data_IF_138920621452
#
_entry.id   IF_138920621452
#
_cell.length_a   1.000
_cell.length_b   1.000
_cell.length_c   1.000
_cell.angle_alpha   90.00
_cell.angle_beta   90.00
_cell.angle_gamma   90.00
#
_symmetry.space_group_name_H-M   'P 1'
#
loop_
_entity.id
_entity.type
_entity.pdbx_description
1 polymer ?
#
# COMPACT_ATOMS: atom_id res chain seq x y z
N UNK A 1 0.20 3.75 -16.60
CA UNK A 1 -0.37 4.81 -15.87
C UNK A 1 0.02 5.44 -14.59
N UNK A 2 0.93 6.79 -14.77
CA UNK A 2 1.70 7.52 -13.81
C UNK A 2 0.93 8.68 -13.25
N UNK A 3 -0.57 9.14 -13.56
CA UNK A 3 -0.72 10.18 -13.01
C UNK A 3 -2.09 9.66 -12.99
N UNK A 4 -3.12 10.13 -12.01
CA UNK A 4 -4.36 10.31 -11.66
C UNK A 4 -5.42 11.54 -12.80
N UNK A 5 -5.98 10.81 -13.75
CA UNK A 5 -6.56 12.35 -14.25
C UNK A 5 -7.34 13.38 -13.34
N UNK A 6 -7.03 14.61 -13.40
CA UNK A 6 -7.47 15.30 -12.77
C UNK A 6 -8.88 15.95 -12.51
N UNK A 7 -9.95 15.21 -13.57
CA UNK A 7 -11.17 15.38 -13.88
C UNK A 7 -11.68 14.12 -12.96
N UNK A 8 -11.02 13.42 -12.01
CA UNK A 8 -11.44 12.52 -11.23
C UNK A 8 -11.95 12.86 -10.10
N UNK A 9 -12.57 13.42 -9.81
CA UNK A 9 -13.05 13.87 -8.40
C UNK A 9 -14.14 13.83 -7.73
N UNK A 10 -15.16 13.66 -6.49
CA UNK A 10 -16.23 13.39 -6.03
C UNK A 10 -16.89 12.36 -5.70
N UNK A 11 -15.86 11.27 -5.63
CA UNK A 11 -16.07 9.71 -5.40
C UNK A 11 -16.44 9.88 -3.74
N UNK A 12 -17.33 9.04 -3.19
CA UNK A 12 -17.45 8.20 -2.30
C UNK A 12 -16.30 7.37 -1.57
N UNK A 13 -15.89 7.09 -2.71
CA UNK A 13 -14.86 5.45 -2.24
C UNK A 13 -14.34 5.48 -3.34
N UNK A 14 -12.66 5.20 -3.11
CA UNK A 14 -11.53 5.02 -4.30
C UNK A 14 -10.80 3.43 -3.54
N UNK A 15 -10.80 2.78 -4.54
CA UNK A 15 -9.55 1.38 -4.21
C UNK A 15 -8.54 1.91 -4.80
N UNK A 16 -7.35 0.51 -4.78
CA UNK A 16 -7.06 -0.19 -5.36
C UNK A 16 -6.57 -1.13 -4.72
N UNK A 17 -5.93 -2.45 -5.53
CA UNK A 17 -5.75 -3.78 -5.16
C UNK A 17 -4.68 -4.11 -5.73
N UNK A 18 -3.51 -4.41 -4.72
CA UNK A 18 -2.33 -4.50 -4.99
C UNK A 18 -1.25 -3.71 -6.69
N UNK A 19 -2.16 -2.61 -6.78
CA UNK A 19 -1.40 -1.82 -7.63
C UNK A 19 -0.44 -0.87 -7.89
N UNK A 20 -0.39 -0.17 -6.81
CA UNK A 20 0.40 0.87 -6.61
C UNK A 20 1.84 0.92 -6.45
N UNK A 21 2.35 -0.63 -6.55
CA UNK A 21 3.50 -0.93 -5.76
C UNK A 21 4.08 -1.34 -7.81
N UNK A 22 3.09 -1.14 -8.48
CA UNK A 22 3.79 -1.42 -10.06
C UNK A 22 3.54 -0.18 -10.57
N UNK A 23 3.97 0.97 -10.26
CA UNK A 23 3.96 2.31 -10.63
C UNK A 23 5.03 3.15 -11.08
N UNK A 24 6.31 1.48 -11.02
CA UNK A 24 7.97 1.46 -11.34
C UNK A 24 9.01 2.18 -10.61
N UNK A 25 8.44 3.25 -9.21
CA UNK A 25 9.09 3.56 -8.01
C UNK A 25 8.29 3.30 -6.96
N UNK A 26 9.23 3.47 -5.55
CA UNK A 26 8.02 3.75 -4.49
C UNK A 26 7.82 4.78 -3.98
N UNK A 27 9.01 6.21 -4.38
CA UNK A 27 8.39 7.32 -4.92
C UNK A 27 7.13 7.76 -5.75
N UNK A 28 7.04 6.87 -6.61
CA UNK A 28 5.54 6.75 -7.56
C UNK A 28 4.36 6.11 -6.72
N UNK A 29 4.57 5.54 -5.88
CA UNK A 29 3.45 4.74 -5.21
C UNK A 29 3.35 5.33 -3.97
N UNK A 30 3.74 6.27 -3.40
CA UNK A 30 3.89 7.16 -2.49
C UNK A 30 2.93 8.65 -2.97
N UNK A 31 3.30 8.97 -4.09
CA UNK A 31 2.88 9.86 -4.52
C UNK A 31 1.34 9.87 -5.39
N UNK A 32 0.93 8.13 -5.51
CA UNK A 32 -0.17 7.84 -5.89
C UNK A 32 -1.19 7.90 -4.41
N UNK A 33 -0.74 7.63 -3.54
CA UNK A 33 -1.11 7.56 -1.92
C UNK A 33 -1.81 9.20 -2.38
N UNK A 34 -1.05 10.28 -2.33
CA UNK A 34 -1.33 11.63 -1.94
C UNK A 34 -2.57 11.98 -3.12
N UNK A 35 -2.18 11.57 -4.39
CA UNK A 35 -2.51 11.81 -5.81
C UNK A 35 -4.62 11.43 -5.47
N UNK A 36 -4.56 10.26 -5.03
CA UNK A 36 -6.29 9.55 -4.80
C UNK A 36 -6.70 10.45 -4.12
N UNK A 37 -6.65 11.21 -2.93
CA UNK A 37 -7.35 12.40 -2.24
C UNK A 37 -8.26 12.94 -2.42
N UNK A 38 -7.55 13.85 -3.93
CA UNK A 38 -8.31 14.26 -4.68
C UNK A 38 -9.72 13.96 -5.35
N UNK A 39 -9.94 12.77 -5.04
CA UNK A 39 -10.65 12.15 -6.49
C UNK A 39 -11.68 11.86 -5.20
N UNK A 40 -11.58 11.81 -3.89
CA UNK A 40 -12.28 11.48 -2.44
C UNK A 40 -13.47 12.67 -2.87
N UNK A 41 -14.59 12.73 -2.42
CA UNK A 41 -15.73 14.04 -1.92
C UNK A 41 -15.25 14.11 -0.36
N UNK A 42 -15.58 15.19 -0.06
CA UNK A 42 -15.59 15.63 1.51
C UNK A 42 -15.90 14.21 2.49
N UNK A 43 -15.38 13.73 3.13
CA UNK A 43 -15.92 12.46 3.82
C UNK A 43 -16.15 11.38 3.40
N UNK A 44 -15.58 11.20 2.27
CA UNK A 44 -15.42 9.87 1.13
C UNK A 44 -13.89 9.03 1.59
N UNK A 45 -13.90 7.64 1.41
CA UNK A 45 -13.07 6.84 1.66
C UNK A 45 -11.99 5.75 1.15
N UNK A 46 -10.83 5.77 1.29
CA UNK A 46 -10.28 4.92 0.64
C UNK A 46 -9.97 3.92 1.32
N UNK A 47 -9.47 2.49 0.49
CA UNK A 47 -8.64 1.43 0.81
C UNK A 47 -8.07 0.97 -0.11
N UNK A 48 -6.61 0.82 0.12
CA UNK A 48 -5.57 0.41 -0.94
C UNK A 48 -4.78 -1.00 -0.14
N UNK A 49 -4.71 -2.04 -1.17
CA UNK A 49 -4.10 -3.05 -0.50
C UNK A 49 -2.62 -2.54 -1.53
N UNK A 50 -1.65 -3.34 -0.80
CA UNK A 50 0.02 -3.39 -1.27
C UNK A 50 0.67 -3.94 -0.97
N UNK A 51 1.84 -4.50 -1.83
CA UNK A 51 3.06 -5.37 -1.68
C UNK A 51 4.19 -4.70 -0.20
N UNK A 52 3.99 -5.29 0.83
CA UNK A 52 4.75 -4.97 2.30
C UNK A 52 6.23 -5.52 2.35
N UNK A 53 7.08 -5.18 2.72
CA UNK A 53 8.53 -6.29 2.89
C UNK A 53 8.02 -6.72 4.44
N UNK A 54 7.79 -7.59 4.89
CA UNK A 54 7.79 -8.01 6.12
C UNK A 54 9.13 -9.03 6.31
N UNK A 55 10.00 -8.99 5.37
CA UNK A 55 11.71 -10.07 6.05
C UNK A 55 12.70 -9.79 4.91
N UNK A 56 13.27 -10.58 5.37
CA UNK A 56 14.48 -10.98 4.24
C UNK A 56 16.10 -10.32 4.67
N UNK A 57 16.66 -9.66 3.69
CA UNK A 57 17.84 -9.00 4.05
C UNK A 57 17.60 -7.73 3.93
N UNK A 58 18.66 -6.78 4.38
CA UNK A 58 18.31 -5.03 4.70
C UNK A 58 18.20 -4.85 3.20
N UNK A 59 17.05 -3.62 3.55
CA UNK A 59 16.72 -2.53 2.20
C UNK A 59 15.34 -2.98 2.05
N UNK A 60 15.41 -2.48 0.41
CA UNK A 60 13.84 -3.15 -0.01
C UNK A 60 14.05 -3.32 -1.71
N UNK A 61 12.97 -3.97 -2.35
CA UNK A 61 12.66 -4.06 -4.17
C UNK A 61 12.42 -2.41 -4.01
N UNK A 62 12.86 -1.35 -4.89
CA UNK A 62 12.73 -0.51 -5.64
C UNK A 62 13.03 -0.37 -7.19
N UNK A 63 11.88 -1.43 -7.96
CA UNK A 63 12.43 -1.73 -9.23
C UNK A 63 10.97 -1.49 -10.06
N UNK A 64 10.98 -1.13 -11.34
CA UNK A 64 10.51 -0.47 -12.27
C UNK A 64 9.30 -1.33 -12.48
N UNK A 65 9.36 -2.50 -12.70
CA UNK A 65 8.21 -3.56 -12.44
C UNK A 65 7.58 -3.53 -11.35
N UNK A 66 8.10 -3.67 -9.96
CA UNK A 66 7.10 -3.64 -8.86
C UNK A 66 8.53 -3.38 -7.52
N UNK A 67 7.80 -2.72 -6.49
CA UNK A 67 8.18 -2.44 -5.35
C UNK A 67 7.69 -3.03 -4.23
N UNK A 68 8.76 -2.86 -2.77
CA UNK A 68 8.15 -3.49 -1.93
C UNK A 68 8.22 -2.38 -0.81
N UNK A 69 7.36 -1.83 -0.54
CA UNK A 69 7.12 -1.13 0.16
C UNK A 69 7.38 -1.39 1.95
N UNK A 70 8.31 -0.44 2.50
CA UNK A 70 8.85 -0.65 4.24
C UNK A 70 7.98 -0.27 5.01
N UNK A 71 8.09 -0.62 6.27
CA UNK A 71 7.03 0.32 6.98
C UNK A 71 6.95 1.85 7.59
N UNK A 72 8.47 2.14 6.91
CA UNK A 72 8.91 3.47 7.22
C UNK A 72 8.14 4.46 5.85
N UNK A 73 8.20 3.76 4.99
CA UNK A 73 7.69 4.39 3.42
C UNK A 73 5.96 4.22 3.99
N UNK A 74 5.02 3.30 4.22
CA UNK A 74 3.71 3.44 4.83
C UNK A 74 3.86 4.20 5.75
N UNK A 75 4.11 4.35 6.55
CA UNK A 75 4.25 5.53 7.74
C UNK A 75 4.53 7.14 7.14
N UNK A 76 5.75 6.79 6.34
CA UNK A 76 5.87 8.36 5.45
C UNK A 76 4.55 8.74 4.82
N UNK A 77 3.97 7.90 3.82
CA UNK A 77 3.20 8.33 3.06
C UNK A 77 1.55 8.71 3.83
N UNK A 78 1.22 8.18 5.05
CA UNK A 78 0.02 8.13 6.18
C UNK A 78 0.13 9.66 6.43
N UNK A 79 1.66 9.61 7.18
CA UNK A 79 1.75 10.79 7.82
C UNK A 79 1.57 12.44 7.22
N UNK A 80 2.12 12.12 5.77
CA UNK A 80 1.71 13.36 4.75
C UNK A 80 0.12 13.49 4.49
N UNK A 81 -0.43 12.14 4.37
CA UNK A 81 -2.50 12.32 4.39
C UNK A 81 -3.15 13.04 5.79
N UNK A 82 -2.47 12.34 6.61
CA UNK A 82 -2.67 12.95 7.86
C UNK A 82 -2.25 14.71 8.06
N UNK A 83 -0.99 15.32 8.01
CA UNK A 83 -0.90 16.64 7.67
C UNK A 83 -1.14 17.11 6.85
N UNK A 84 -1.29 17.22 5.58
CA UNK A 84 -1.66 17.89 4.36
C UNK A 84 -2.98 17.77 3.82
N UNK A 85 -3.64 16.67 4.26
CA UNK A 85 -4.50 16.63 3.63
C UNK A 85 -6.05 16.51 4.63
N UNK A 86 -5.40 16.33 5.74
CA UNK A 86 -6.53 16.23 6.75
C UNK A 86 -7.39 15.05 6.94
N UNK A 87 -6.44 13.79 6.03
CA UNK A 87 -7.12 12.68 6.31
C UNK A 87 -7.04 11.90 7.44
N UNK A 88 -8.04 11.35 8.30
CA UNK A 88 -8.41 10.58 9.12
C UNK A 88 -8.05 8.77 8.31
N UNK A 89 -6.98 8.48 9.05
CA UNK A 89 -6.44 6.82 8.68
C UNK A 89 -6.59 6.06 9.90
N UNK A 90 -6.92 4.69 9.30
CA UNK A 90 -6.81 3.76 10.43
C UNK A 90 -5.57 3.24 10.70
N UNK A 91 -4.97 2.61 11.91
CA UNK A 91 -3.73 2.64 12.58
C UNK A 91 -3.13 1.69 11.22
N UNK A 92 -2.05 1.33 11.12
CA UNK A 92 -1.84 0.60 10.33
C UNK A 92 -1.18 -0.68 10.55
N UNK A 93 -1.82 -2.07 10.69
CA UNK A 93 -1.80 -2.90 11.39
C UNK A 93 -0.77 -4.29 10.78
N UNK A 94 0.77 -4.11 10.71
CA UNK A 94 1.83 -4.90 10.33
C UNK A 94 2.39 -6.48 10.85
N UNK A 95 1.45 -6.49 12.00
CA UNK A 95 1.52 -7.90 13.40
C UNK A 95 1.18 -9.39 12.04
N UNK A 96 2.01 -10.24 12.11
CA UNK A 96 2.23 -11.41 11.81
C UNK A 96 1.12 -12.14 12.73
N UNK A 97 0.16 -12.63 12.28
CA UNK A 97 -0.34 -14.19 12.90
C UNK A 97 0.43 -15.27 13.11
N UNK A 98 0.11 -16.04 14.39
CA UNK A 98 0.93 -17.22 15.12
C UNK A 98 0.43 -18.73 14.10
N UNK A 99 -0.44 -18.70 12.95
CA UNK A 99 -1.21 -19.26 12.56
C UNK A 99 0.05 -20.24 11.81
N UNK A 100 -0.10 -21.43 10.89
CA UNK A 100 0.62 -22.15 10.13
C UNK A 100 0.64 -21.50 8.86
N UNK A 101 0.01 -20.46 8.49
CA UNK A 101 -0.05 -19.67 7.12
C UNK A 101 0.51 -18.52 7.82
N UNK A 102 0.50 -17.78 8.93
CA UNK A 102 1.14 -16.50 8.69
C UNK A 102 2.54 -16.70 8.78
N UNK A 103 2.84 -17.96 9.28
CA UNK A 103 4.65 -18.06 9.19
C UNK A 103 4.90 -18.56 8.04
N UNK A 104 4.00 -19.30 7.08
CA UNK A 104 4.86 -20.09 5.97
C UNK A 104 5.30 -18.90 5.10
N UNK A 105 5.80 -19.81 4.17
CA UNK A 105 6.78 -18.36 2.89
C UNK A 105 6.77 -19.67 2.13
N UNK A 106 6.26 -18.88 1.00
CA UNK A 106 6.23 -19.57 -0.51
C UNK A 106 7.52 -19.53 -0.93
N UNK A 107 7.89 -20.15 -1.51
CA UNK A 107 9.72 -20.09 -2.30
C UNK A 107 9.48 -20.47 -3.92
N UNK A 108 9.66 -19.62 -4.19
CA UNK A 108 9.82 -19.99 -5.91
C UNK A 108 10.15 -21.62 -6.20
N UNK A 109 10.02 -22.52 -7.00
CA UNK A 109 9.11 -21.97 -7.78
C UNK A 109 7.90 -21.88 -6.74
N UNK A 110 6.78 -21.06 -7.01
CA UNK A 110 5.57 -20.82 -5.99
C UNK A 110 4.68 -22.11 -6.24
N UNK A 111 3.66 -22.46 -5.14
CA UNK A 111 3.07 -23.48 -4.88
C UNK A 111 1.66 -23.22 -5.48
N UNK A 112 0.85 -23.29 -5.98
CA UNK A 112 -0.84 -22.44 -6.86
C UNK A 112 -1.88 -22.63 -5.41
N UNK A 113 -1.68 -23.42 -4.23
CA UNK A 113 -2.73 -23.28 -3.47
C UNK A 113 -2.48 -22.22 -2.04
N UNK A 114 -2.15 -21.36 -2.73
CA UNK A 114 -2.39 -19.92 -1.52
C UNK A 114 -1.05 -19.67 -0.73
N UNK A 115 -0.79 -18.35 -0.41
CA UNK A 115 0.03 -17.81 0.42
C UNK A 115 -0.08 -16.63 0.85
N UNK A 116 -0.02 -16.71 2.09
CA UNK A 116 -0.28 -15.48 2.81
C UNK A 116 1.32 -14.52 2.75
N UNK A 117 2.21 -15.08 2.54
CA UNK A 117 3.89 -14.19 2.33
C UNK A 117 4.51 -15.22 0.77
N UNK A 118 5.38 -14.91 0.37
CA UNK A 118 6.07 -15.14 -0.61
C UNK A 118 7.42 -14.12 -0.93
N UNK A 119 8.75 -15.19 -1.27
CA UNK A 119 9.84 -14.58 -1.27
C UNK A 119 9.86 -14.32 -2.73
N UNK A 120 10.37 -12.82 -2.57
CA UNK A 120 10.57 -11.88 -4.13
C UNK A 120 12.48 -11.61 -3.96
N UNK A 121 13.16 -12.35 -4.42
CA UNK A 121 14.63 -12.32 -4.55
C UNK A 121 15.02 -12.28 -3.27
N UNK A 122 15.58 -11.58 -2.53
CA UNK A 122 16.24 -11.81 -1.08
C UNK A 122 15.46 -10.99 -0.32
N UNK A 123 14.09 -10.95 -0.52
CA UNK A 123 12.86 -10.55 0.94
C UNK A 123 11.56 -11.04 0.65
N UNK A 124 10.79 -10.91 1.95
CA UNK A 124 9.47 -11.83 1.87
C UNK A 124 8.81 -10.76 2.11
N UNK A 125 7.70 -10.99 1.14
CA UNK A 125 6.44 -9.85 0.88
C UNK A 125 5.22 -10.72 1.44
N UNK A 126 4.30 -9.68 2.15
CA UNK A 126 2.76 -9.93 2.27
C UNK A 126 2.08 -8.82 1.84
N UNK A 127 0.80 -8.81 1.74
CA UNK A 127 -0.02 -8.09 1.23
C UNK A 127 -0.63 -7.05 2.62
N UNK A 128 -0.62 -5.74 2.63
CA UNK A 128 -1.29 -4.61 3.66
C UNK A 128 -2.30 -3.98 3.19
N UNK A 129 -2.99 -3.77 3.98
CA UNK A 129 -4.42 -2.54 3.54
C UNK A 129 -4.09 -1.25 4.31
N UNK A 130 -4.14 0.02 3.44
CA UNK A 130 -3.98 1.38 3.67
C UNK A 130 -5.38 1.70 3.69
N UNK A 131 -6.03 2.15 4.93
CA UNK A 131 -7.54 2.32 5.07
C UNK A 131 -7.55 3.89 5.65
N UNK A 132 -8.70 4.70 5.08
CA UNK A 132 -8.63 6.50 5.64
C UNK A 132 -9.44 6.89 4.50
N UNK A 133 -9.92 8.03 4.95
CA UNK A 133 -10.83 9.34 4.48
C UNK A 133 -10.78 10.04 4.58
N UNK A 134 -11.22 11.54 3.50
CA UNK A 134 -10.65 12.23 3.78
C UNK A 134 -11.75 13.29 4.67
N UNK A 135 -11.25 14.33 5.09
CA UNK A 135 -12.24 15.20 6.35
C UNK A 135 -12.82 15.49 5.48
N UNK A 136 -13.79 16.19 6.65
CA UNK A 136 -15.00 16.73 5.87
C UNK A 136 -14.36 18.40 6.07
N UNK A 137 -15.21 19.36 4.76
CA UNK A 137 -14.51 20.20 4.82
C UNK A 137 -15.48 21.55 6.05
N UNK A 138 -14.49 22.03 6.70
CA UNK A 138 -14.88 22.65 8.25
C UNK A 138 -15.64 24.00 7.20
#
# INVERSE_FOLDING_TARGET
MRAIPTDLTGFDFVYSSCAFEHLGSIAAGLQFLVDQVRCLAPGGVFIHTTEFRCGGAPGTLDHAGTVLFTEAHLRLGMAVLREKYSCNILPLDLASGEDAWDTYVDHPPYQQDGHLKLQIGNWVSTSVALIGGRGHAQ
#
